data_IF_920574950630
#
_entry.id   IF_920574950630
#
_cell.length_a   1.000
_cell.length_b   1.000
_cell.length_c   1.000
_cell.angle_alpha   90.00
_cell.angle_beta   90.00
_cell.angle_gamma   90.00
#
_symmetry.space_group_name_H-M   'P 1'
#
loop_
_entity.id
_entity.type
_entity.pdbx_description
1 polymer ?
#
# COMPACT_ATOMS: atom_id res chain seq x y z
N UNK A 1 12.22 28.47 -8.68
CA UNK A 1 12.82 27.37 -9.31
C UNK A 1 13.83 27.06 -7.90
N UNK A 2 12.70 26.22 -7.21
CA UNK A 2 13.61 25.55 -5.98
C UNK A 2 13.94 24.07 -6.82
N UNK A 3 15.29 23.95 -6.70
CA UNK A 3 16.41 23.03 -7.25
C UNK A 3 16.17 22.26 -5.63
N UNK A 4 16.29 20.68 -5.54
CA UNK A 4 15.68 20.05 -4.42
C UNK A 4 14.89 19.75 -4.14
N UNK A 5 13.64 18.86 -5.17
CA UNK A 5 12.80 17.55 -4.44
C UNK A 5 12.56 16.95 -4.89
N UNK A 6 13.74 16.03 -5.84
CA UNK A 6 13.42 14.69 -6.18
C UNK A 6 12.51 13.42 -5.65
N UNK A 7 11.97 13.67 -4.23
CA UNK A 7 10.73 13.42 -3.59
C UNK A 7 9.69 13.69 -4.38
N UNK A 8 8.75 13.22 -5.07
CA UNK A 8 8.02 13.33 -6.14
C UNK A 8 6.83 12.36 -5.71
N UNK A 9 5.54 12.36 -5.99
CA UNK A 9 4.79 11.75 -5.83
C UNK A 9 4.87 10.19 -6.65
N UNK A 10 5.92 9.99 -7.61
CA UNK A 10 6.08 9.06 -8.83
C UNK A 10 7.26 8.70 -8.31
N UNK A 11 8.27 9.09 -7.58
CA UNK A 11 9.15 8.67 -6.83
C UNK A 11 8.62 7.45 -5.77
N UNK A 12 7.68 8.30 -4.93
CA UNK A 12 6.92 7.74 -3.84
C UNK A 12 6.42 6.29 -4.38
N UNK A 13 5.22 6.34 -5.24
CA UNK A 13 5.24 4.95 -5.67
C UNK A 13 5.96 3.65 -5.46
N UNK A 14 7.44 4.07 -5.96
CA UNK A 14 8.13 2.67 -5.77
C UNK A 14 8.19 2.23 -4.57
N UNK A 15 7.99 2.55 -3.52
CA UNK A 15 8.04 2.71 -1.90
C UNK A 15 6.54 1.81 -1.52
N UNK A 16 5.39 2.75 -1.66
CA UNK A 16 4.00 2.67 -1.66
C UNK A 16 4.38 1.11 -2.48
N UNK A 17 4.30 0.72 -3.65
CA UNK A 17 4.42 -0.89 -4.15
C UNK A 17 5.43 -1.74 -3.63
N UNK A 18 6.45 -0.68 -3.06
CA UNK A 18 7.14 -1.89 -2.13
C UNK A 18 6.70 -2.71 -0.80
N UNK A 19 6.21 -1.69 -0.25
CA UNK A 19 5.44 -1.94 0.72
C UNK A 19 3.66 -2.63 0.89
N UNK A 20 3.42 -2.76 -0.29
CA UNK A 20 2.05 -3.19 -0.55
C UNK A 20 1.04 -2.53 -0.50
N UNK A 21 1.05 -1.54 -0.12
CA UNK A 21 0.14 0.27 0.07
C UNK A 21 -0.23 0.72 -0.93
N UNK A 22 -0.57 -0.19 -2.41
CA UNK A 22 -0.35 0.22 -3.55
C UNK A 22 -0.30 1.67 -4.00
N UNK A 23 -0.71 3.27 -4.79
CA UNK A 23 0.04 4.14 -5.27
C UNK A 23 0.49 5.57 -4.67
N UNK A 24 1.14 6.02 -4.33
CA UNK A 24 1.15 7.31 -3.69
C UNK A 24 0.68 8.34 -3.93
N UNK A 25 0.24 8.84 -2.88
CA UNK A 25 -1.21 9.92 -2.73
C UNK A 25 -0.45 11.22 -2.39
N UNK A 26 0.41 11.74 -1.45
CA UNK A 26 1.00 12.71 -1.24
C UNK A 26 2.66 12.21 -0.67
N UNK A 27 3.58 13.38 -1.18
CA UNK A 27 4.85 13.22 -0.55
C UNK A 27 4.97 14.71 0.21
N UNK A 28 5.66 14.53 2.05
CA UNK A 28 5.72 15.91 2.13
C UNK A 28 7.39 16.11 3.34
N UNK A 29 8.10 17.18 2.96
CA UNK A 29 8.91 17.31 3.87
C UNK A 29 7.87 17.33 5.36
N UNK A 30 8.58 16.93 6.21
CA UNK A 30 8.18 17.05 7.90
C UNK A 30 9.27 18.14 8.57
N UNK A 31 8.88 19.65 9.01
CA UNK A 31 10.06 19.72 10.23
C UNK A 31 9.98 19.45 10.91
N UNK A 32 10.71 18.82 12.14
CA UNK A 32 11.01 18.28 13.27
C UNK A 32 12.04 19.37 13.59
N UNK A 33 12.26 19.91 15.14
CA UNK A 33 12.29 20.96 15.99
C UNK A 33 14.10 20.35 16.89
N UNK A 34 14.05 18.57 16.16
CA UNK A 34 15.45 18.24 16.93
C UNK A 34 15.67 17.45 15.46
N UNK A 35 17.17 17.59 15.76
CA UNK A 35 17.95 16.96 14.75
C UNK A 35 18.31 15.33 14.89
N UNK A 36 17.81 14.49 14.14
CA UNK A 36 18.12 13.17 13.71
C UNK A 36 19.13 13.00 12.83
N UNK A 37 19.73 12.03 13.30
CA UNK A 37 20.63 11.37 11.99
C UNK A 37 19.76 10.36 10.77
N UNK A 38 20.06 11.21 9.78
CA UNK A 38 19.45 10.58 8.64
C UNK A 38 20.30 9.77 7.37
N UNK A 39 19.93 8.65 6.31
CA UNK A 39 20.77 8.19 5.44
C UNK A 39 20.17 9.04 4.36
N UNK A 40 21.09 9.51 3.28
CA UNK A 40 21.55 9.98 2.46
C UNK A 40 21.15 9.09 1.30
N UNK A 41 19.63 9.33 0.15
CA UNK A 41 19.74 8.45 -0.91
C UNK A 41 20.00 9.20 -1.97
N UNK A 42 20.33 8.25 -2.68
CA UNK A 42 20.94 8.93 -4.30
C UNK A 42 19.70 8.71 -5.04
N UNK A 43 19.64 9.81 -5.94
CA UNK A 43 17.99 9.52 -6.78
C UNK A 43 18.33 9.05 -8.32
N UNK A 44 19.09 8.72 -8.38
CA UNK A 44 19.34 8.15 -9.94
C UNK A 44 19.29 6.77 -9.35
N UNK A 45 19.63 6.16 -8.25
CA UNK A 45 19.34 4.57 -8.04
C UNK A 45 17.81 4.21 -7.99
N UNK A 46 16.87 5.05 -7.55
CA UNK A 46 15.93 4.63 -6.80
C UNK A 46 14.89 3.99 -8.07
N UNK A 47 15.23 4.98 -9.39
CA UNK A 47 14.47 4.28 -11.09
C UNK A 47 15.03 3.72 -11.55
N UNK A 48 16.44 3.07 -11.17
CA UNK A 48 17.26 2.36 -11.66
C UNK A 48 16.87 0.77 -11.19
N UNK A 49 16.75 0.42 -10.01
CA UNK A 49 16.66 -0.57 -8.82
C UNK A 49 15.41 -1.31 -8.01
N UNK A 50 15.02 -2.14 -7.86
CA UNK A 50 13.54 -2.54 -7.09
C UNK A 50 13.84 -2.45 -5.38
N UNK A 51 15.23 -2.24 -4.95
CA UNK A 51 15.10 -2.31 -3.77
C UNK A 51 16.09 -0.83 -3.26
N UNK A 52 15.26 -0.32 -2.37
CA UNK A 52 15.19 1.18 -1.56
C UNK A 52 16.77 1.23 -0.83
N UNK A 53 17.13 0.27 -0.10
CA UNK A 53 18.36 -0.34 0.68
C UNK A 53 19.16 0.24 0.16
N UNK A 54 19.57 -0.29 -1.44
CA UNK A 54 20.89 -0.28 -1.90
C UNK A 54 21.17 1.37 -2.43
N UNK A 55 19.95 2.32 -2.75
CA UNK A 55 20.22 3.07 -2.76
C UNK A 55 20.81 4.58 -1.41
N UNK A 56 20.85 3.63 -0.50
CA UNK A 56 21.52 4.24 0.40
C UNK A 56 22.66 4.83 0.71
N UNK A 57 23.15 6.00 0.86
CA UNK A 57 24.52 6.11 0.73
C UNK A 57 24.92 6.21 2.35
N UNK A 58 26.27 6.12 2.94
CA UNK A 58 26.60 6.60 3.93
C UNK A 58 26.56 7.75 3.91
N UNK A 59 26.19 8.95 4.66
CA UNK A 59 26.32 10.05 4.76
C UNK A 59 25.87 10.26 6.38
N UNK A 60 26.73 10.74 7.58
CA UNK A 60 26.73 11.20 8.64
C UNK A 60 26.38 12.46 9.04
N UNK A 61 24.90 12.43 8.45
CA UNK A 61 24.09 13.87 8.46
C UNK A 61 23.34 14.00 9.17
N UNK A 62 22.83 14.80 10.14
CA UNK A 62 21.60 15.31 10.90
C UNK A 62 20.77 16.45 10.32
N UNK A 63 19.15 15.89 10.19
CA UNK A 63 18.49 16.58 9.87
C UNK A 63 17.41 16.99 10.89
N UNK A 64 16.67 17.96 10.79
CA UNK A 64 15.78 18.70 11.02
C UNK A 64 14.30 18.43 10.11
N UNK A 65 14.53 17.64 9.08
CA UNK A 65 13.77 17.02 8.01
C UNK A 65 13.34 16.02 7.94
N UNK A 66 12.40 15.33 7.97
CA UNK A 66 11.61 13.85 7.58
C UNK A 66 10.72 13.81 6.72
N UNK A 67 11.17 12.90 5.38
CA UNK A 67 10.39 12.34 4.63
C UNK A 67 8.70 12.00 4.59
N UNK A 68 7.87 12.68 4.98
CA UNK A 68 6.48 11.81 4.75
C UNK A 68 5.79 11.05 3.82
N UNK A 69 5.41 9.89 4.09
CA UNK A 69 4.64 9.72 2.25
C UNK A 69 3.39 8.95 2.71
N UNK A 70 2.10 8.98 2.04
CA UNK A 70 0.80 8.26 2.47
C UNK A 70 0.72 7.89 0.79
N UNK A 71 0.63 6.41 1.29
CA UNK A 71 0.05 5.89 0.10
C UNK A 71 -1.57 5.45 0.23
N UNK A 72 -2.24 4.97 -0.96
CA UNK A 72 -3.36 4.76 -1.41
C UNK A 72 -4.20 3.33 -0.44
N UNK A 73 -3.64 3.17 0.89
CA UNK A 73 -4.34 2.63 1.97
C UNK A 73 -5.87 2.83 1.69
N UNK A 74 -6.38 2.72 0.31
CA UNK A 74 -8.12 2.65 0.39
C UNK A 74 -8.97 1.85 -0.10
N UNK A 75 -7.99 0.41 0.00
CA UNK A 75 -8.79 -0.70 -0.24
C UNK A 75 -7.68 -1.80 0.69
N UNK A 76 -8.65 -2.99 0.87
CA UNK A 76 -8.27 -4.26 1.40
C UNK A 76 -8.95 -5.02 1.27
N UNK A 77 -8.28 -6.51 1.18
CA UNK A 77 -8.93 -7.76 1.18
C UNK A 77 -8.80 -8.51 2.86
N UNK A 78 -9.77 -8.82 3.50
CA UNK A 78 -9.92 -9.21 4.94
C UNK A 78 -10.68 -11.17 4.77
N UNK A 79 -10.18 -11.47 5.87
CA UNK A 79 -10.95 -12.65 6.27
C UNK A 79 -10.55 -14.00 4.50
N UNK A 80 -10.02 -13.53 3.72
CA UNK A 80 -9.76 -14.73 3.34
C UNK A 80 -8.19 -15.47 3.33
N UNK A 81 -8.00 -16.89 2.51
CA UNK A 81 -6.72 -17.67 2.82
C UNK A 81 -5.18 -16.50 2.15
N UNK A 82 -5.65 -15.60 1.51
CA UNK A 82 -3.79 -15.01 1.60
C UNK A 82 -4.20 -12.90 1.22
N UNK A 83 -2.99 -12.60 1.05
CA UNK A 83 -3.39 -11.25 0.83
C UNK A 83 -3.83 -10.71 -0.35
N UNK A 84 -4.16 -11.95 -1.58
CA UNK A 84 -5.03 -11.54 -2.32
C UNK A 84 -6.56 -12.23 -2.69
N UNK A 85 -6.94 -12.85 -1.38
CA UNK A 85 -8.16 -13.18 -0.93
C UNK A 85 -8.49 -12.89 0.21
N UNK A 86 -9.99 -12.46 0.10
CA UNK A 86 -11.17 -12.16 0.86
C UNK A 86 -12.05 -11.13 0.51
N UNK A 87 -12.94 -10.66 1.05
CA UNK A 87 -13.62 -9.85 1.36
C UNK A 87 -12.96 -8.63 1.30
N UNK A 88 -13.83 -7.46 0.16
CA UNK A 88 -13.59 -6.21 0.23
C UNK A 88 -13.76 -5.71 0.97
N UNK A 89 -12.71 -4.39 1.29
CA UNK A 89 -13.41 -3.43 2.66
C UNK A 89 -12.57 -1.91 1.65
N UNK A 90 -13.01 -1.01 1.35
CA UNK A 90 -12.95 0.04 1.06
C UNK A 90 -12.74 1.47 2.18
N UNK A 91 -11.76 1.95 2.48
CA UNK A 91 -11.24 3.09 3.13
C UNK A 91 -12.28 4.58 2.96
N UNK A 92 -12.91 4.78 3.78
CA UNK A 92 -13.11 6.37 3.46
C UNK A 92 -13.81 7.04 4.88
N UNK A 93 -12.85 8.69 4.77
CA UNK A 93 -12.88 9.31 5.97
C UNK A 93 -12.41 8.76 7.74
N UNK A 94 -11.30 7.51 7.23
CA UNK A 94 -11.20 6.64 8.72
C UNK A 94 -11.79 4.94 9.01
N UNK A 95 -13.41 5.33 8.02
CA UNK A 95 -13.97 4.45 8.15
C UNK A 95 -13.99 3.16 6.69
N UNK A 96 -13.81 2.00 7.43
CA UNK A 96 -13.78 1.03 6.66
C UNK A 96 -15.29 0.24 6.04
N UNK A 97 -15.42 0.52 5.23
CA UNK A 97 -17.01 -0.13 4.45
C UNK A 97 -16.89 -1.17 3.84
N UNK A 98 -18.11 -1.99 3.56
CA UNK A 98 -17.60 -3.24 2.82
C UNK A 98 -18.31 -2.84 1.54
N UNK A 99 -17.60 -3.42 0.33
CA UNK A 99 -18.86 -3.46 -0.88
C UNK A 99 -19.94 -4.37 -1.01
N UNK A 100 -20.64 -3.85 -1.80
CA UNK A 100 -22.21 -4.83 -2.13
C UNK A 100 -21.19 -5.69 -3.56
N UNK A 101 -21.75 -7.11 -2.86
CA UNK A 101 -21.39 -7.97 -4.73
C UNK A 101 -22.56 -7.04 -5.69
N UNK A 102 -23.48 -6.58 -5.81
CA UNK A 102 -24.62 -6.03 -6.31
C UNK A 102 -24.01 -4.68 -7.34
N UNK A 103 -22.82 -3.98 -6.62
CA UNK A 103 -22.26 -2.57 -7.26
C UNK A 103 -20.90 -3.35 -7.29
N UNK A 104 -20.06 -4.07 -7.80
CA UNK A 104 -19.00 -4.21 -7.73
C UNK A 104 -18.98 -5.52 -9.26
N UNK A 105 -18.06 -5.00 -10.26
CA UNK A 105 -18.10 -6.01 -11.38
C UNK A 105 -17.05 -6.09 -11.48
N UNK A 106 -16.20 -6.89 -12.89
CA UNK A 106 -14.94 -7.33 -12.61
C UNK A 106 -13.75 -6.50 -13.27
N UNK A 107 -14.45 -4.97 -13.58
CA UNK A 107 -13.90 -4.15 -14.44
C UNK A 107 -13.10 -3.75 -13.01
N UNK A 108 -13.77 -3.43 -11.91
CA UNK A 108 -13.43 -2.84 -10.55
C UNK A 108 -12.46 -4.06 -10.04
N UNK A 109 -12.54 -5.00 -10.09
CA UNK A 109 -12.13 -6.01 -9.62
C UNK A 109 -10.65 -6.54 -10.38
N UNK A 110 -10.54 -5.78 -11.35
CA UNK A 110 -9.48 -6.07 -12.26
C UNK A 110 -8.46 -4.71 -11.37
N UNK A 111 -8.62 -3.46 -11.36
CA UNK A 111 -8.66 -2.30 -10.52
C UNK A 111 -8.02 -2.27 -9.33
N UNK A 112 -8.90 -3.35 -8.58
CA UNK A 112 -8.28 -3.65 -6.73
C UNK A 112 -7.17 -4.76 -7.29
N UNK A 113 -7.55 -6.12 -7.73
CA UNK A 113 -6.37 -6.84 -7.69
C UNK A 113 -4.89 -6.25 -8.52
N UNK A 114 -4.75 -4.95 -9.69
CA UNK A 114 -3.75 -4.10 -9.95
C UNK A 114 -3.54 -3.08 -8.82
N UNK A 115 -4.10 -2.32 -8.13
CA UNK A 115 -4.16 -1.85 -6.78
C UNK A 115 -3.53 -2.58 -5.68
N UNK A 116 -4.02 -3.75 -5.42
CA UNK A 116 -3.27 -4.26 -4.51
C UNK A 116 -2.03 -5.03 -4.46
N UNK A 117 -1.79 -4.79 -6.29
CA UNK A 117 -0.04 -6.10 -7.07
C UNK A 117 -0.61 -7.72 -6.99
N UNK A 118 -1.78 -8.09 -7.03
CA UNK A 118 -1.95 -9.31 -7.01
C UNK A 118 -2.84 -10.00 -8.12
N UNK A 119 -1.53 -8.58 -9.15
CA UNK A 119 -2.18 -9.60 -10.97
C UNK A 119 -3.69 -9.10 -11.34
N UNK A 120 -4.09 -10.39 -11.99
CA UNK A 120 -5.34 -10.45 -12.63
C UNK A 120 -6.33 -11.21 -11.34
N UNK A 121 -7.98 -10.88 -11.66
CA UNK A 121 -9.13 -11.14 -10.83
C UNK A 121 -8.98 -12.53 -11.02
N UNK A 122 -9.25 -13.50 -10.56
CA UNK A 122 -9.24 -15.06 -10.74
C UNK A 122 -10.94 -15.35 -10.45
N UNK A 123 -11.78 -14.90 -9.25
CA UNK A 123 -12.82 -15.56 -8.56
C UNK A 123 -13.44 -13.98 -8.10
N UNK A 124 -14.76 -13.80 -8.04
CA UNK A 124 -15.34 -13.08 -7.49
C UNK A 124 -16.63 -13.56 -6.55
N UNK A 125 -16.65 -13.92 -5.15
CA UNK A 125 -17.48 -14.64 -4.42
C UNK A 125 -18.48 -13.62 -3.60
N UNK A 126 -19.40 -13.79 -3.26
CA UNK A 126 -20.50 -12.90 -2.61
C UNK A 126 -20.66 -14.07 -1.71
N UNK A 127 -20.40 -13.13 -0.21
CA UNK A 127 -20.50 -14.39 0.86
C UNK A 127 -21.28 -14.16 1.76
N UNK A 128 -22.03 -13.80 2.90
CA UNK A 128 -22.63 -13.41 3.83
C UNK A 128 -21.70 -13.17 5.23
N UNK A 129 -21.23 -12.08 5.20
CA UNK A 129 -19.95 -11.90 6.19
C UNK A 129 -21.01 -11.46 7.21
N UNK A 130 -20.94 -11.94 8.09
CA UNK A 130 -21.39 -11.99 9.70
C UNK A 130 -22.54 -11.04 9.88
N UNK A 131 -23.58 -11.51 11.02
CA UNK A 131 -24.33 -10.51 11.68
C UNK A 131 -23.73 -9.48 12.50
N UNK A 132 -23.62 -8.54 11.93
CA UNK A 132 -23.46 -7.28 12.47
C UNK A 132 -23.13 -5.77 11.97
N UNK A 133 -23.30 -4.65 12.56
CA UNK A 133 -23.85 -3.31 11.71
C UNK A 133 -22.45 -3.58 10.67
N UNK A 134 -22.55 -4.02 9.95
CA UNK A 134 -21.87 -3.67 8.45
C UNK A 134 -22.05 -2.41 7.99
N UNK A 135 -21.16 -2.10 7.64
CA UNK A 135 -21.20 -0.37 6.69
C UNK A 135 -20.83 -0.78 5.34
N UNK A 136 -22.00 -0.56 4.75
CA UNK A 136 -21.93 -1.24 3.10
C UNK A 136 -21.36 0.66 2.88
N UNK A 137 -20.41 0.28 1.54
CA UNK A 137 -20.70 1.48 0.58
C UNK A 137 -21.43 1.65 -0.25
N UNK A 138 -22.00 2.96 -0.39
CA UNK A 138 -23.20 3.69 -1.01
C UNK A 138 -23.34 3.69 -2.58
N UNK A 139 -22.07 3.44 -2.92
CA UNK A 139 -21.84 4.06 -4.21
C UNK A 139 -21.40 2.55 -4.94
N UNK A 140 -21.90 2.46 -6.61
CA UNK A 140 -21.42 1.76 -7.33
C UNK A 140 -20.17 2.05 -7.75
N UNK A 141 -19.52 1.41 -8.09
CA UNK A 141 -17.89 1.50 -8.63
C UNK A 141 -17.99 1.58 -10.02
N UNK A 142 -18.06 2.09 -10.70
CA UNK A 142 -17.94 2.29 -13.21
C UNK A 142 -15.99 2.14 -13.20
N UNK A 143 -15.69 1.88 -12.84
CA UNK A 143 -13.78 1.65 -13.77
C UNK A 143 -14.02 1.24 -14.92
N UNK A 144 -13.45 1.82 -15.77
CA UNK A 144 -13.37 1.15 -17.26
C UNK A 144 -12.11 0.31 -17.33
N UNK A 145 -11.26 -0.51 -15.71
CA UNK A 145 -10.17 -1.21 -15.70
C UNK A 145 -8.86 -0.63 -15.96
N UNK A 146 -8.63 0.83 -16.45
CA UNK A 146 -7.18 1.14 -16.36
C UNK A 146 -6.88 1.91 -15.64
N UNK A 147 -7.39 2.20 -14.87
CA UNK A 147 -7.66 3.16 -13.25
C UNK A 147 -6.42 2.67 -12.58
N UNK A 148 -5.67 3.72 -11.71
CA UNK A 148 -4.53 3.03 -10.99
C UNK A 148 -4.82 2.58 -9.63
N UNK A 149 -6.07 3.31 -8.97
CA UNK A 149 -6.68 2.93 -7.61
C UNK A 149 -8.44 2.72 -8.36
N UNK A 150 -8.79 2.04 -7.11
CA UNK A 150 -10.52 1.83 -6.86
C UNK A 150 -11.29 3.25 -7.13
N UNK A 151 -10.73 4.33 -5.79
CA UNK A 151 -11.00 5.06 -5.88
C UNK A 151 -10.83 6.17 -7.18
N UNK A 152 -10.10 6.51 -8.02
CA UNK A 152 -10.25 7.03 -9.01
C UNK A 152 -11.21 6.69 -10.26
N UNK A 153 -12.24 5.94 -10.15
CA UNK A 153 -13.21 5.19 -10.95
C UNK A 153 -14.04 6.11 -10.85
N UNK A 154 -15.15 6.42 -12.16
CA UNK A 154 -16.24 6.70 -11.83
C UNK A 154 -17.12 6.45 -10.53
N UNK A 155 -18.21 7.34 -9.79
CA UNK A 155 -18.55 6.60 -9.13
C UNK A 155 -20.43 7.10 -9.18
N UNK A 156 -21.35 5.90 -8.85
CA UNK A 156 -22.98 6.59 -8.97
C UNK A 156 -22.96 6.83 -7.66
N UNK A 157 -23.94 7.66 -7.56
CA UNK A 157 -24.50 8.43 -6.42
C UNK A 157 -25.99 7.48 -5.80
N UNK A 158 -25.71 6.52 -5.31
CA UNK A 158 -27.58 5.45 -5.03
C UNK A 158 -27.89 6.00 -4.32
N UNK A 159 -28.54 6.99 -3.73
CA UNK A 159 -28.82 8.08 -2.91
C UNK A 159 -30.04 7.11 -1.97
N UNK A 160 -30.21 5.37 -2.52
CA UNK A 160 -31.38 4.63 -1.90
C UNK A 160 -30.87 3.16 -2.33
N UNK A 161 -29.95 2.58 -2.79
CA UNK A 161 -29.41 1.35 -3.18
C UNK A 161 -28.82 0.28 -1.52
N UNK A 162 -29.81 0.29 -1.11
CA UNK A 162 -29.24 -0.73 -0.02
C UNK A 162 -28.69 -1.94 -0.36
N UNK A 163 -27.80 -2.79 0.29
CA UNK A 163 -27.59 -4.08 -0.42
C UNK A 163 -28.22 -5.20 0.29
N UNK A 164 -29.27 -5.63 -1.33
CA UNK A 164 -30.86 -6.08 -1.42
C UNK A 164 -30.51 -7.06 0.17
N UNK A 165 -29.25 -7.89 -0.65
CA UNK A 165 -28.92 -9.42 0.07
C UNK A 165 -28.06 -9.48 1.00
N UNK A 166 -27.72 -8.26 1.94
CA UNK A 166 -26.37 -8.30 2.68
C UNK A 166 -25.08 -8.53 2.48
N UNK A 167 -25.18 -9.06 1.04
CA UNK A 167 -23.64 -10.00 0.42
C UNK A 167 -22.76 -8.68 0.38
N UNK A 168 -21.31 -9.04 1.04
CA UNK A 168 -20.41 -8.04 0.56
C UNK A 168 -19.81 -8.97 -0.58
N UNK A 169 -18.63 -8.38 -1.06
CA UNK A 169 -17.87 -8.74 -2.25
C UNK A 169 -16.78 -9.48 -1.52
N UNK A 170 -16.49 -10.75 -2.09
CA UNK A 170 -15.34 -11.62 -2.16
C UNK A 170 -14.63 -11.50 -3.03
N UNK A 171 -13.58 -11.07 -3.25
CA UNK A 171 -12.53 -11.14 -4.26
C UNK A 171 -11.11 -12.14 -3.94
N UNK A 172 -11.01 -13.34 -5.02
CA UNK A 172 -9.66 -13.40 -5.42
C UNK A 172 -8.91 -13.37 -6.29
N UNK A 173 -7.70 -12.69 -6.38
CA UNK A 173 -6.79 -12.37 -7.71
C UNK A 173 -5.86 -13.54 -7.74
N UNK A 174 -5.26 -13.54 -9.36
CA UNK A 174 -4.41 -14.79 -9.85
C UNK A 174 -3.25 -14.28 -9.07
N UNK A 175 -2.74 -13.41 -9.06
CA UNK A 175 -1.37 -13.31 -7.73
C UNK A 175 -1.25 -14.36 -6.44
N UNK A 176 -0.66 -15.00 -6.54
CA UNK A 176 -0.11 -15.62 -5.32
C UNK A 176 0.54 -14.49 -4.52
N UNK A 177 0.04 -13.78 -3.79
CA UNK A 177 0.97 -13.27 -2.93
C UNK A 177 0.76 -14.30 -1.54
N UNK A 178 1.47 -15.28 -1.77
CA UNK A 178 2.20 -16.26 -0.36
C UNK A 178 2.83 -15.31 0.33
N UNK A 179 1.85 -16.22 1.50
CA UNK A 179 2.02 -15.13 2.89
C UNK A 179 3.17 -14.96 2.85
N UNK A 180 3.82 -13.71 2.83
CA UNK A 180 4.92 -13.22 3.31
C UNK A 180 6.06 -13.85 2.51
N UNK A 181 6.65 -13.10 1.05
CA UNK A 181 7.33 -13.58 0.05
C UNK A 181 8.94 -13.55 1.00
N UNK A 182 9.09 -14.14 1.57
CA UNK A 182 10.81 -14.49 2.19
C UNK A 182 11.29 -15.05 0.98
N UNK A 183 12.08 -13.33 1.15
CA UNK A 183 13.29 -13.78 0.18
C UNK A 183 14.57 -14.81 0.47
N UNK A 184 15.30 -15.85 -0.02
CA UNK A 184 16.12 -16.57 0.57
C UNK A 184 17.73 -15.90 1.19
N UNK A 185 17.79 -15.83 2.30
CA UNK A 185 18.95 -15.37 3.00
C UNK A 185 19.58 -16.81 3.29
N UNK A 186 20.61 -16.93 2.31
CA UNK A 186 21.43 -18.29 2.02
C UNK A 186 22.63 -17.83 2.69
N UNK A 187 22.70 -18.29 3.94
CA UNK A 187 24.04 -18.23 5.03
C UNK A 187 24.11 -19.67 4.98
N UNK A 188 25.30 -20.45 3.91
CA UNK A 188 25.85 -21.40 4.39
C UNK A 188 24.96 -22.49 4.82
N UNK A 189 24.32 -23.22 4.33
CA UNK A 189 23.79 -24.58 4.17
C UNK A 189 22.56 -25.20 5.43
N UNK A 190 22.19 -24.22 5.90
CA UNK A 190 21.24 -24.95 7.08
C UNK A 190 19.93 -23.71 7.25
N UNK A 191 18.99 -24.65 6.75
CA UNK A 191 17.62 -24.29 6.60
C UNK A 191 17.07 -23.76 7.86
N UNK A 192 17.44 -22.12 8.91
CA UNK A 192 16.49 -22.45 10.03
C UNK A 192 15.45 -21.08 9.51
N UNK A 193 14.24 -21.29 9.60
CA UNK A 193 12.98 -19.94 9.26
C UNK A 193 13.17 -18.97 10.47
N UNK A 194 13.57 -17.72 10.37
CA UNK A 194 14.03 -16.25 11.20
C UNK A 194 13.36 -15.43 10.42
N UNK A 195 12.22 -14.76 10.62
CA UNK A 195 11.82 -13.27 10.43
C UNK A 195 13.16 -12.00 9.63
N UNK A 196 12.65 -12.13 8.38
CA UNK A 196 13.46 -10.89 7.86
C UNK A 196 12.64 -10.06 7.62
N UNK A 197 12.62 -8.94 8.53
CA UNK A 197 11.96 -7.97 8.11
C UNK A 197 12.37 -6.93 6.74
N UNK A 198 11.13 -6.65 5.91
CA UNK A 198 11.77 -5.47 5.19
C UNK A 198 12.49 -4.01 5.63
N UNK A 199 13.61 -3.65 5.11
CA UNK A 199 14.67 -3.17 5.05
C UNK A 199 13.68 -1.39 5.19
N UNK A 200 12.84 -1.11 4.41
CA UNK A 200 11.66 0.55 4.69
C UNK A 200 10.79 0.02 5.02
N UNK A 201 10.32 0.68 5.66
CA UNK A 201 8.88 1.12 6.33
C UNK A 201 8.39 2.53 6.70
N UNK A 202 7.06 2.72 6.95
CA UNK A 202 6.70 4.27 7.36
C UNK A 202 5.97 4.18 9.02
N UNK A 203 6.49 5.05 9.65
CA UNK A 203 6.36 5.19 10.63
C UNK A 203 5.92 6.28 11.01
N UNK A 204 4.99 6.37 12.32
CA UNK A 204 4.53 7.40 13.05
C UNK A 204 2.97 7.65 13.15
N UNK A 205 2.11 6.93 12.14
CA UNK A 205 0.64 6.97 11.68
C UNK A 205 0.26 5.65 11.97
N UNK A 206 -1.40 5.72 12.16
CA UNK A 206 -2.02 4.21 12.26
C UNK A 206 -1.73 3.41 11.25
N UNK A 207 -1.72 3.51 10.23
CA UNK A 207 -1.39 2.89 8.90
C UNK A 207 -0.52 2.52 8.67
N UNK A 208 0.22 1.27 8.47
CA UNK A 208 2.12 1.29 8.08
C UNK A 208 2.11 1.51 6.03
N UNK A 209 1.29 2.02 6.07
CA UNK A 209 0.93 2.43 4.52
C UNK A 209 0.95 4.02 4.39
N UNK A 210 1.13 4.75 5.49
CA UNK A 210 1.70 6.15 5.87
C UNK A 210 2.51 6.50 6.62
N UNK A 211 2.98 7.66 6.91
CA UNK A 211 4.19 8.44 7.67
C UNK A 211 5.54 8.32 7.16
N UNK A 212 6.24 8.32 8.35
CA UNK A 212 8.09 8.98 8.18
C UNK A 212 8.52 7.66 7.61
N UNK A 213 9.18 8.12 6.67
CA UNK A 213 10.16 6.99 5.61
C UNK A 213 11.19 6.75 6.44
N UNK A 214 11.39 5.11 6.76
CA UNK A 214 12.43 5.11 7.35
C UNK A 214 13.46 3.70 6.54
N UNK A 215 15.04 3.66 6.45
CA UNK A 215 15.47 2.70 6.03
C UNK A 215 15.95 1.65 6.89
N UNK A 216 16.29 0.69 6.85
CA UNK A 216 17.13 -0.58 8.00
C UNK A 216 18.35 -0.74 6.99
N UNK A 217 19.83 0.31 7.23
CA UNK A 217 20.73 -0.15 6.92
C UNK A 217 21.85 -0.29 7.80
N UNK A 218 22.72 -0.90 7.63
CA UNK A 218 23.68 -2.14 8.89
C UNK A 218 23.35 -1.91 9.85
N UNK A 219 22.26 -2.24 10.40
CA UNK A 219 21.15 -2.80 11.38
C UNK A 219 20.54 -1.89 11.86
N UNK A 220 20.78 -0.45 11.64
CA UNK A 220 20.00 0.67 12.45
C UNK A 220 18.93 1.65 11.28
N UNK A 221 17.78 1.96 12.13
CA UNK A 221 16.53 2.21 11.28
C UNK A 221 16.76 3.59 11.18
N UNK A 222 17.16 4.59 10.53
CA UNK A 222 17.04 5.82 10.03
C UNK A 222 16.02 6.92 9.20
N UNK A 223 15.61 8.14 9.75
CA UNK A 223 14.86 8.53 8.23
C UNK A 223 15.65 9.14 7.37
N UNK A 224 15.43 8.88 5.98
CA UNK A 224 15.83 9.19 4.70
C UNK A 224 15.61 10.52 4.14
N UNK A 225 16.66 11.15 3.71
CA UNK A 225 16.67 12.68 2.89
C UNK A 225 17.12 12.55 1.66
N UNK A 226 17.27 13.38 0.42
CA UNK A 226 17.61 13.48 -0.72
C UNK A 226 19.30 13.96 -0.18
N UNK A 227 20.36 13.27 -0.72
CA UNK A 227 21.94 13.69 -0.81
C UNK A 227 22.46 15.46 -2.00
#
# INVERSE_FOLDING_TARGET
ETLFDFWTVKASDVICRQLNCGSAVSVSLEYRSDYVPVWGIEPACVHSTSVLRDCVTRYDHSSPFTLSITCSDSVRLVNGSSLCSGRLEVKTNRFWSSVCEEHFDLHDAQVVCRELGCGAPLVLQGALYGQGKVLYWTSEFQCEGNESALMDCGRSSSAEKTCSHGKATGLTCAGTKGAWFWYDCVFHGLIFFYLCSDPVRLVGEPSHCAGTLEVKHQGEWRPVIER
#
